data_IF_351382661865
#
_entry.id   IF_351382661865
#
_cell.length_a   1.000
_cell.length_b   1.000
_cell.length_c   1.000
_cell.angle_alpha   90.00
_cell.angle_beta   90.00
_cell.angle_gamma   90.00
#
_symmetry.space_group_name_H-M   'P 1'
#
loop_
_entity.id
_entity.type
_entity.pdbx_description
1 polymer ?
#
# COMPACT_ATOMS: atom_id res chain seq x y z
N UNK A 1 -1.95 -22.36 -0.33
CA UNK A 1 -0.61 -21.56 0.20
C UNK A 1 0.04 -20.91 -1.27
N UNK A 2 -0.54 -21.47 -2.24
CA UNK A 2 -0.33 -20.02 -3.88
C UNK A 2 -1.46 -19.50 -3.66
N UNK A 3 -2.51 -19.13 -2.76
CA UNK A 3 -3.67 -18.16 -2.72
C UNK A 3 -3.23 -17.17 -2.20
N UNK A 4 -2.63 -17.54 -1.04
CA UNK A 4 -2.63 -16.04 0.13
C UNK A 4 -1.07 -15.42 -0.74
N UNK A 5 -0.70 -15.94 -1.43
CA UNK A 5 1.19 -15.47 -1.71
C UNK A 5 0.16 -14.72 -3.15
N UNK A 6 -0.69 -14.76 -4.03
CA UNK A 6 -1.00 -14.11 -4.89
C UNK A 6 -1.96 -12.90 -4.17
N UNK A 7 -2.53 -13.47 -3.44
CA UNK A 7 -3.54 -12.15 -2.73
C UNK A 7 -2.87 -10.67 -2.34
N UNK A 8 -1.79 -11.45 -1.44
CA UNK A 8 -1.10 -10.43 -0.61
C UNK A 8 -0.03 -9.56 -1.93
N UNK A 9 0.35 -10.45 -3.02
CA UNK A 9 1.00 -9.37 -4.53
C UNK A 9 -0.60 -8.35 -5.19
N UNK A 10 -1.56 -9.12 -4.97
CA UNK A 10 -2.49 -8.30 -5.44
C UNK A 10 -3.09 -7.26 -4.62
N UNK A 11 -3.15 -6.96 -3.01
CA UNK A 11 -2.98 -6.26 -2.06
C UNK A 11 -2.17 -4.97 -2.58
N UNK A 12 -0.79 -5.30 -3.08
CA UNK A 12 0.03 -4.17 -2.87
C UNK A 12 -0.37 -3.73 -4.20
N UNK A 13 -0.11 -4.30 -5.71
CA UNK A 13 -0.88 -4.14 -6.70
C UNK A 13 -1.60 -2.84 -6.60
N UNK A 14 -2.81 -3.24 -6.25
CA UNK A 14 -3.91 -2.14 -5.74
C UNK A 14 -3.80 -0.89 -4.96
N UNK A 15 -2.94 -1.05 -3.94
CA UNK A 15 -1.82 0.00 -3.02
C UNK A 15 -1.42 0.99 -4.08
N UNK A 16 -0.69 0.38 -4.60
CA UNK A 16 0.37 1.77 -5.63
C UNK A 16 -1.00 2.03 -6.98
N UNK A 17 -1.83 1.53 -7.44
CA UNK A 17 -2.33 1.51 -8.16
C UNK A 17 -3.55 2.79 -8.04
N UNK A 18 -3.73 2.55 -6.48
CA UNK A 18 -4.68 3.45 -5.81
C UNK A 18 -4.34 5.08 -5.84
N UNK A 19 -2.63 4.78 -5.30
CA UNK A 19 -1.91 6.11 -5.32
C UNK A 19 -2.02 6.55 -6.58
N UNK A 20 -1.17 5.78 -7.55
CA UNK A 20 -1.31 6.83 -8.89
C UNK A 20 -2.39 7.14 -9.63
N UNK A 21 -3.52 6.29 -9.35
CA UNK A 21 -4.65 7.24 -10.18
C UNK A 21 -5.34 8.24 -9.26
N UNK A 22 -5.34 8.56 -8.07
CA UNK A 22 -5.79 9.29 -7.02
C UNK A 22 -6.76 9.04 -6.40
N UNK A 23 -7.69 7.62 -6.45
CA UNK A 23 -8.68 6.38 -5.82
C UNK A 23 -8.39 5.80 -4.37
N UNK A 24 -7.74 7.08 -3.75
CA UNK A 24 -7.41 6.50 -2.39
C UNK A 24 -8.64 6.29 -1.55
N UNK A 25 -9.97 6.48 -2.05
CA UNK A 25 -10.80 5.13 -1.06
C UNK A 25 -10.88 3.88 -1.43
N UNK A 26 -9.98 3.04 -2.45
CA UNK A 26 -9.33 1.86 -2.14
C UNK A 26 -8.53 2.08 -1.08
N UNK A 27 -8.29 2.81 -0.37
CA UNK A 27 -7.28 2.20 1.23
C UNK A 27 -8.35 1.71 1.86
N UNK A 28 -9.69 2.17 2.24
CA UNK A 28 -9.94 1.77 2.96
C UNK A 28 -10.95 -0.06 3.57
N UNK A 29 -10.62 -0.45 1.97
CA UNK A 29 -10.72 -1.88 2.36
C UNK A 29 -9.27 -2.21 2.16
N UNK A 30 -8.30 -2.06 1.84
CA UNK A 30 -7.08 -2.90 1.79
C UNK A 30 -6.22 -2.02 2.82
N UNK A 31 -6.24 -1.08 3.91
CA UNK A 31 -5.10 -0.43 4.66
C UNK A 31 -5.99 -0.54 5.90
N UNK A 32 -5.59 -1.52 6.72
CA UNK A 32 -5.80 -1.51 8.17
C UNK A 32 -5.95 -0.13 9.27
N UNK A 33 -7.07 0.40 9.14
CA UNK A 33 -7.64 1.67 10.34
C UNK A 33 -6.22 2.28 10.55
N UNK A 34 -5.90 1.24 11.72
CA UNK A 34 -4.49 1.72 12.69
C UNK A 34 -2.97 1.75 12.06
N UNK A 35 -2.74 1.69 10.44
CA UNK A 35 -1.86 1.56 9.84
C UNK A 35 -0.48 2.32 10.09
N UNK A 36 0.44 1.90 10.35
CA UNK A 36 1.80 2.30 10.59
C UNK A 36 2.80 2.20 9.27
N UNK A 37 3.06 3.78 8.72
CA UNK A 37 4.25 3.64 7.75
C UNK A 37 5.51 3.56 8.21
N UNK A 38 6.01 3.70 9.60
CA UNK A 38 6.93 3.90 10.00
C UNK A 38 7.69 5.24 9.79
N UNK A 39 7.28 5.94 8.77
CA UNK A 39 7.53 6.63 8.33
C UNK A 39 8.22 8.07 9.94
N UNK A 40 9.77 8.78 9.63
CA UNK A 40 10.19 9.63 11.16
C UNK A 40 8.96 10.68 10.71
N UNK A 41 8.52 10.98 12.29
CA UNK A 41 7.78 11.94 12.47
C UNK A 41 6.08 11.65 11.72
N UNK A 42 6.09 11.07 11.12
CA UNK A 42 4.62 10.33 11.34
C UNK A 42 3.36 9.59 12.16
N UNK A 43 2.59 10.26 12.37
CA UNK A 43 1.44 9.34 13.67
C UNK A 43 0.58 8.62 12.70
N UNK A 44 0.47 6.73 13.17
CA UNK A 44 -0.20 5.60 12.59
C UNK A 44 -1.54 5.99 12.26
N UNK A 45 -1.84 5.50 10.75
CA UNK A 45 -3.25 5.95 10.63
C UNK A 45 -3.62 5.93 9.28
N UNK A 46 -4.44 4.91 8.82
CA UNK A 46 -4.92 4.87 6.98
C UNK A 46 -5.12 6.74 6.26
N UNK A 47 -6.03 7.21 7.44
CA UNK A 47 -6.09 8.77 6.74
C UNK A 47 -5.00 9.33 6.89
N UNK A 48 -3.83 9.20 8.00
CA UNK A 48 -2.93 10.49 7.85
C UNK A 48 -2.02 9.71 6.29
N UNK A 49 -1.93 8.48 5.99
CA UNK A 49 -1.51 8.02 4.73
C UNK A 49 -2.38 8.35 3.54
N UNK A 50 -3.66 8.17 3.49
CA UNK A 50 -4.30 9.30 2.29
C UNK A 50 -4.22 10.32 2.33
N UNK A 51 -3.81 11.25 3.53
CA UNK A 51 -3.38 12.66 3.18
C UNK A 51 -2.46 13.17 2.93
N UNK A 52 -1.17 12.00 3.07
CA UNK A 52 0.33 12.27 2.58
C UNK A 52 0.42 11.98 1.05
N UNK A 53 -0.87 11.03 0.66
CA UNK A 53 -0.29 10.77 -0.86
C UNK A 53 -1.33 11.68 -1.64
N UNK A 54 -2.40 12.00 -1.27
CA UNK A 54 -3.21 12.95 -1.95
C UNK A 54 -2.28 14.76 -2.05
N UNK A 55 -1.29 14.90 -0.52
CA UNK A 55 -0.45 16.06 -0.84
C UNK A 55 0.45 15.14 -1.84
N UNK A 56 1.23 14.46 -1.78
CA UNK A 56 2.48 14.28 -2.98
C UNK A 56 1.10 14.14 -4.30
N UNK A 57 0.55 13.86 -4.14
CA UNK A 57 0.21 13.87 -5.52
C UNK A 57 -0.56 15.20 -6.28
N UNK A 58 -0.84 15.78 -5.09
CA UNK A 58 -1.21 17.58 -5.74
C UNK A 58 0.15 17.87 -6.05
N UNK A 59 1.24 17.84 -5.38
CA UNK A 59 2.57 18.66 -5.99
C UNK A 59 2.78 17.65 -7.28
N UNK A 60 2.64 16.47 -7.03
CA UNK A 60 3.26 15.91 -8.96
C UNK A 60 2.49 14.84 -9.73
N UNK A 61 0.87 15.95 -10.45
CA UNK A 61 0.18 15.62 -10.89
C UNK A 61 0.24 13.93 -11.60
N UNK A 62 1.57 13.71 -12.32
CA UNK A 62 1.61 12.67 -13.25
C UNK A 62 2.71 11.57 -11.76
N UNK A 63 2.37 11.22 -10.81
CA UNK A 63 3.18 10.39 -10.35
C UNK A 63 2.97 8.81 -10.64
N UNK A 64 3.97 8.57 -10.85
CA UNK A 64 4.33 7.15 -11.10
C UNK A 64 4.94 6.15 -10.31
N UNK A 65 5.02 5.00 -9.85
CA UNK A 65 5.42 4.41 -8.70
C UNK A 65 5.50 2.69 -8.82
N UNK A 66 6.42 2.75 -10.18
CA UNK A 66 6.16 1.40 -11.39
C UNK A 66 7.12 0.60 -9.92
N UNK A 67 6.37 -0.61 -10.13
CA UNK A 67 6.69 -2.02 -8.95
C UNK A 67 8.06 -2.85 -9.94
N UNK A 68 9.23 -2.54 -9.59
CA UNK A 68 10.23 -3.56 -10.02
C UNK A 68 10.28 -4.77 -9.51
N UNK A 69 9.73 -5.14 -8.76
CA UNK A 69 9.19 -6.47 -7.54
C UNK A 69 8.74 -6.50 -6.67
N UNK A 70 8.40 -7.39 -6.34
CA UNK A 70 7.44 -7.83 -4.99
C UNK A 70 7.96 -9.43 -4.37
N UNK A 71 8.02 -9.26 -3.45
CA UNK A 71 8.89 -10.22 -2.75
C UNK A 71 7.77 -10.76 -1.43
N UNK A 72 7.60 -12.06 -1.53
CA UNK A 72 6.86 -12.55 -0.51
C UNK A 72 7.15 -13.37 0.45
N UNK A 73 7.73 -13.60 1.78
CA UNK A 73 7.79 -14.87 1.86
C UNK A 73 7.05 -15.65 2.82
N UNK A 74 7.68 -17.02 2.38
CA UNK A 74 6.17 -17.98 2.82
C UNK A 74 7.06 -19.04 4.04
N UNK A 75 6.49 -18.96 5.23
CA UNK A 75 6.98 -19.61 6.39
C UNK A 75 6.50 -21.15 6.34
N UNK A 76 7.37 -22.20 5.54
CA UNK A 76 6.82 -23.33 6.03
C UNK A 76 7.24 -23.54 7.80
N UNK A 77 5.97 -24.73 7.70
CA UNK A 77 5.90 -24.69 8.82
C UNK A 77 6.20 -26.14 9.31
N UNK A 78 7.80 -25.98 9.54
CA UNK A 78 8.70 -28.06 9.75
C UNK A 78 7.88 -28.35 10.71
N UNK A 79 7.03 -29.16 10.19
CA UNK A 79 6.58 -30.43 11.40
C UNK A 79 7.47 -31.27 11.38
#
# INVERSE_FOLDING_TARGET
MSSSIEENKALIRSFFNAIESGNLQVLDEIVAEGYDDHLPGQTPGREILKKYFATLRSAFPDLTLPISAIVVRVTASLS
#
